data_IF_079432702963
#
_entry.id   IF_079432702963
#
_cell.length_a   1.000
_cell.length_b   1.000
_cell.length_c   1.000
_cell.angle_alpha   90.00
_cell.angle_beta   90.00
_cell.angle_gamma   90.00
#
_symmetry.space_group_name_H-M   'P 1'
#
loop_
_entity.id
_entity.type
_entity.pdbx_description
1 polymer ?
#
# COMPACT_ATOMS: atom_id res chain seq x y z
N UNK A 1 -26.42 -13.65 -54.97
CA UNK A 1 -25.26 -13.88 -54.06
C UNK A 1 -24.31 -13.30 -54.19
N UNK A 2 -23.67 -11.93 -54.77
CA UNK A 2 -23.22 -11.10 -54.53
C UNK A 2 -22.88 -10.14 -53.37
N UNK A 3 -24.40 -9.47 -53.61
CA UNK A 3 -25.42 -9.19 -52.53
C UNK A 3 -25.13 -9.78 -50.69
N UNK A 4 -25.66 -10.78 -50.66
CA UNK A 4 -25.49 -11.39 -49.70
C UNK A 4 -24.20 -11.64 -48.92
N UNK A 5 -23.02 -12.12 -49.88
CA UNK A 5 -21.97 -12.01 -49.33
C UNK A 5 -21.39 -10.60 -48.57
N UNK A 6 -21.71 -9.64 -49.14
CA UNK A 6 -21.37 -8.04 -49.00
C UNK A 6 -22.21 -7.94 -47.40
N UNK A 7 -23.24 -8.37 -47.22
CA UNK A 7 -24.17 -8.51 -45.90
C UNK A 7 -23.23 -9.27 -44.82
N UNK A 8 -22.30 -10.19 -45.32
CA UNK A 8 -21.97 -11.06 -44.04
C UNK A 8 -20.94 -10.42 -44.11
N UNK A 9 -20.15 -9.62 -44.48
CA UNK A 9 -18.68 -9.14 -44.70
C UNK A 9 -19.18 -7.75 -43.67
N UNK A 10 -20.23 -7.07 -43.76
CA UNK A 10 -20.27 -5.99 -42.97
C UNK A 10 -20.76 -6.64 -41.83
N UNK A 11 -21.31 -7.78 -41.23
CA UNK A 11 -21.20 -8.69 -40.14
C UNK A 11 -20.53 -8.95 -39.24
N UNK A 12 -19.06 -8.99 -39.98
CA UNK A 12 -18.47 -9.62 -39.21
C UNK A 12 -17.54 -8.67 -38.94
N UNK A 13 -17.49 -7.49 -39.30
CA UNK A 13 -16.45 -6.18 -39.13
C UNK A 13 -17.11 -5.54 -38.07
N UNK A 14 -18.70 -6.08 -37.25
CA UNK A 14 -19.24 -5.06 -36.67
C UNK A 14 -19.10 -5.73 -35.33
N UNK A 15 -17.87 -6.38 -34.83
CA UNK A 15 -17.74 -7.32 -33.83
C UNK A 15 -16.85 -7.35 -33.00
N UNK A 16 -15.82 -6.24 -33.58
CA UNK A 16 -14.12 -6.28 -32.90
C UNK A 16 -14.20 -4.89 -32.22
N UNK A 17 -15.54 -4.74 -31.28
CA UNK A 17 -15.26 -3.79 -30.46
C UNK A 17 -15.02 -4.13 -29.30
N UNK A 18 -13.50 -4.53 -29.68
CA UNK A 18 -12.45 -4.75 -27.81
C UNK A 18 -12.59 -3.66 -27.18
N UNK A 19 -13.60 -3.42 -26.49
CA UNK A 19 -13.21 -2.05 -24.85
C UNK A 19 -11.88 -2.62 -24.68
N UNK A 20 -10.91 -1.79 -24.85
CA UNK A 20 -9.43 -2.08 -24.39
C UNK A 20 -9.57 -1.91 -22.92
N UNK A 21 -9.35 -2.97 -22.58
CA UNK A 21 -9.58 -2.84 -20.86
C UNK A 21 -8.69 -1.56 -20.10
N UNK A 22 -8.86 -1.03 -18.75
CA UNK A 22 -7.82 -0.41 -17.81
C UNK A 22 -6.55 -1.56 -18.06
N UNK A 23 -5.40 -1.49 -17.91
CA UNK A 23 -4.03 -2.19 -17.42
C UNK A 23 -3.55 -1.63 -15.74
N UNK A 24 -3.56 -1.89 -14.78
CA UNK A 24 -3.23 -1.31 -13.63
C UNK A 24 -1.77 -2.51 -13.27
N UNK A 25 -0.71 -1.70 -13.04
CA UNK A 25 0.65 -2.54 -13.06
C UNK A 25 0.56 -2.16 -11.35
N UNK A 26 1.05 -3.54 -10.61
CA UNK A 26 1.87 -3.25 -9.52
C UNK A 26 3.05 -2.90 -9.30
N UNK A 27 3.59 -2.53 -7.82
CA UNK A 27 5.16 -2.82 -7.95
C UNK A 27 5.40 -3.59 -7.81
N UNK A 28 4.90 -4.78 -7.27
CA UNK A 28 4.77 -6.30 -7.22
C UNK A 28 5.56 -7.13 -8.72
N UNK A 29 4.77 -6.61 -9.83
CA UNK A 29 5.33 -6.86 -11.16
C UNK A 29 3.78 -7.36 -11.65
N UNK A 30 2.79 -7.90 -10.37
CA UNK A 30 1.41 -8.38 -10.79
C UNK A 30 0.26 -7.65 -12.12
N UNK A 31 -0.12 -7.45 -12.72
CA UNK A 31 -0.56 -6.92 -13.69
C UNK A 31 -2.17 -7.20 -13.45
N UNK A 32 -3.17 -6.33 -13.15
CA UNK A 32 -4.39 -6.11 -12.72
C UNK A 32 -5.23 -5.83 -14.00
N UNK A 33 -5.74 -7.00 -15.04
CA UNK A 33 -6.85 -5.91 -16.13
C UNK A 33 -8.20 -6.09 -15.68
N UNK A 34 -8.38 -4.65 -15.74
CA UNK A 34 -10.20 -4.24 -15.02
C UNK A 34 -10.15 -2.56 -15.19
N UNK A 35 -11.36 -2.03 -15.15
CA UNK A 35 -11.95 -0.87 -15.06
C UNK A 35 -12.10 -0.05 -13.88
N UNK A 36 -11.19 0.99 -14.16
CA UNK A 36 -10.34 1.60 -13.36
C UNK A 36 -12.07 2.27 -13.25
N UNK A 37 -12.84 2.21 -11.88
CA UNK A 37 -14.17 3.15 -11.53
C UNK A 37 -13.82 4.27 -10.89
N UNK A 38 -13.20 4.39 -9.60
CA UNK A 38 -12.53 5.98 -9.35
C UNK A 38 -11.12 5.91 -8.76
N UNK A 39 -10.51 7.02 -8.48
CA UNK A 39 -9.21 7.02 -7.91
C UNK A 39 -9.75 8.16 -6.79
N UNK A 40 -9.34 7.45 -5.17
CA UNK A 40 -9.49 8.30 -4.24
C UNK A 40 -7.92 8.38 -4.09
N UNK A 41 -7.89 9.30 -2.56
CA UNK A 41 -7.01 10.05 -2.08
C UNK A 41 -5.78 8.67 -2.28
N UNK A 42 -5.88 7.66 -1.74
CA UNK A 42 -4.92 6.60 -1.45
C UNK A 42 -4.97 5.46 -2.20
N UNK A 43 -6.19 5.24 -2.49
CA UNK A 43 -6.90 3.96 -3.19
C UNK A 43 -7.57 4.02 -4.61
N UNK A 44 -8.00 3.12 -5.32
CA UNK A 44 -7.94 3.16 -6.67
C UNK A 44 -9.22 1.64 -6.31
N UNK A 45 -10.81 2.08 -7.00
CA UNK A 45 -11.33 1.45 -6.71
C UNK A 45 -11.89 0.99 -8.21
N UNK A 46 -11.59 -0.66 -8.46
CA UNK A 46 -11.82 -1.29 -9.86
C UNK A 46 -12.75 -2.58 -9.74
N UNK A 47 -12.83 -2.67 -11.26
CA UNK A 47 -13.55 -3.83 -11.39
C UNK A 47 -12.79 -4.78 -12.43
N UNK A 48 -12.73 -5.85 -11.71
CA UNK A 48 -11.78 -6.96 -12.78
C UNK A 48 -12.99 -7.31 -14.37
N UNK A 49 -11.78 -7.75 -14.93
CA UNK A 49 -12.78 -7.97 -16.36
C UNK A 49 -13.23 -9.00 -16.47
N UNK A 50 -14.87 -8.78 -16.86
CA UNK A 50 -16.10 -9.75 -17.02
C UNK A 50 -16.41 -9.68 -15.31
N UNK A 51 -16.11 -8.72 -14.45
CA UNK A 51 -16.75 -8.97 -12.76
C UNK A 51 -17.75 -7.77 -12.62
N UNK A 52 -18.42 -7.77 -11.65
CA UNK A 52 -19.23 -6.34 -11.55
C UNK A 52 -18.90 -5.74 -9.79
N UNK A 53 -17.74 -6.90 -9.65
CA UNK A 53 -17.35 -6.61 -8.04
C UNK A 53 -16.59 -5.62 -8.39
N UNK A 54 -16.78 -4.72 -7.40
CA UNK A 54 -15.95 -3.57 -6.62
C UNK A 54 -14.81 -4.17 -6.10
N UNK A 55 -13.48 -3.85 -6.06
CA UNK A 55 -12.53 -4.17 -5.61
C UNK A 55 -11.35 -2.83 -5.43
N UNK A 56 -11.03 -2.34 -3.81
CA UNK A 56 -10.01 -1.77 -3.77
C UNK A 56 -8.30 -2.70 -4.03
N UNK A 57 -7.63 -1.00 -4.51
CA UNK A 57 -6.60 -1.28 -4.31
C UNK A 57 -5.96 -0.27 -3.55
N UNK A 58 -4.47 -0.31 -2.99
CA UNK A 58 -3.78 1.21 -2.21
C UNK A 58 -3.18 1.32 -3.63
N UNK A 59 -2.92 2.66 -3.42
CA UNK A 59 -1.98 3.67 -4.11
C UNK A 59 -0.70 3.25 -4.29
N UNK A 60 -0.58 2.91 -3.31
CA UNK A 60 1.06 2.47 -2.73
C UNK A 60 1.59 1.26 -3.69
N UNK A 61 0.55 0.32 -3.44
CA UNK A 61 1.15 -0.60 -4.54
C UNK A 61 0.88 -0.75 -5.63
N UNK A 62 0.74 0.04 -6.52
CA UNK A 62 0.28 0.35 -8.15
C UNK A 62 1.92 1.40 -8.01
N UNK A 63 2.17 0.93 -9.26
CA UNK A 63 3.41 1.78 -10.31
C UNK A 63 2.96 2.44 -11.12
N UNK A 64 1.75 2.06 -12.31
CA UNK A 64 1.17 2.96 -12.74
C UNK A 64 -0.32 2.06 -13.28
N UNK A 65 -0.90 3.20 -13.95
CA UNK A 65 -2.44 2.54 -14.87
C UNK A 65 -2.37 3.11 -16.40
N UNK A 66 -2.81 2.00 -17.39
CA UNK A 66 -2.86 2.13 -18.62
C UNK A 66 -4.27 2.13 -18.87
N UNK A 67 -5.03 3.61 -19.53
CA UNK A 67 -6.48 3.65 -19.53
C UNK A 67 -6.80 3.05 -20.86
N UNK A 68 -7.47 1.67 -21.34
CA UNK A 68 -7.50 1.21 -22.05
C UNK A 68 -8.51 2.03 -23.36
N UNK A 69 -9.30 2.46 -22.99
CA UNK A 69 -10.35 3.75 -23.90
C UNK A 69 -9.22 4.86 -24.61
N UNK A 70 -8.61 5.63 -23.84
CA UNK A 70 -7.38 6.65 -24.65
C UNK A 70 -5.77 6.15 -24.67
N UNK A 71 -5.90 5.25 -24.02
CA UNK A 71 -4.23 4.99 -23.97
C UNK A 71 -3.71 5.78 -23.29
N UNK A 72 -4.10 6.35 -22.08
CA UNK A 72 -3.72 7.29 -21.14
C UNK A 72 -2.44 6.12 -20.47
N UNK A 73 -1.83 7.06 -20.41
CA UNK A 73 -0.50 6.41 -18.93
C UNK A 73 -0.41 7.43 -18.32
N UNK A 74 -0.94 6.67 -16.91
CA UNK A 74 -0.86 7.88 -15.19
C UNK A 74 0.12 6.50 -14.23
N UNK A 75 1.20 7.44 -14.14
CA UNK A 75 2.27 7.18 -13.00
C UNK A 75 1.77 7.24 -11.62
N UNK A 76 0.86 6.62 -10.65
CA UNK A 76 0.52 6.02 -9.42
C UNK A 76 1.00 6.87 -8.27
N UNK A 77 2.32 5.63 -7.93
CA UNK A 77 3.45 6.13 -6.87
C UNK A 77 4.69 5.67 -7.59
N UNK A 78 5.96 5.90 -6.79
CA UNK A 78 7.37 5.01 -7.11
C UNK A 78 7.62 3.95 -6.09
N UNK A 79 8.08 3.32 -6.50
CA UNK A 79 8.79 2.39 -5.90
C UNK A 79 9.46 2.48 -4.87
N UNK A 80 9.32 2.27 -3.11
CA UNK A 80 9.84 2.35 -2.15
C UNK A 80 11.02 1.34 -1.94
N UNK A 81 12.28 1.41 -2.09
CA UNK A 81 13.12 0.53 -1.77
C UNK A 81 13.81 1.16 -0.65
N UNK A 82 13.73 -0.07 0.13
CA UNK A 82 14.27 -0.02 1.52
C UNK A 82 15.18 -1.46 1.51
N UNK A 83 17.16 -1.22 1.97
CA UNK A 83 17.67 -2.37 1.59
C UNK A 83 18.16 -2.61 2.81
N UNK A 84 18.11 -1.36 4.00
CA UNK A 84 18.74 -1.82 5.02
C UNK A 84 18.25 -1.30 6.61
N UNK A 85 18.22 -1.20 7.35
CA UNK A 85 18.10 -0.38 8.40
C UNK A 85 18.15 1.21 8.29
N UNK A 86 19.45 1.61 7.98
CA UNK A 86 19.47 2.75 7.85
C UNK A 86 18.30 3.63 6.54
N UNK A 87 17.72 2.70 5.75
CA UNK A 87 16.72 3.76 5.07
C UNK A 87 15.26 3.69 5.54
N UNK A 88 15.24 3.78 6.90
CA UNK A 88 14.09 3.61 8.02
C UNK A 88 13.33 5.06 7.67
N UNK A 89 13.85 5.66 6.88
CA UNK A 89 13.12 7.26 6.95
C UNK A 89 12.05 7.18 5.81
N UNK A 90 12.53 6.48 4.76
CA UNK A 90 11.81 5.94 3.79
C UNK A 90 10.66 4.98 3.95
N UNK A 91 10.41 4.28 5.02
CA UNK A 91 9.55 3.46 5.75
C UNK A 91 8.32 4.63 6.16
N UNK A 92 7.01 3.91 5.86
CA UNK A 92 5.90 4.93 5.31
C UNK A 92 5.21 3.98 6.64
N UNK A 93 4.04 5.04 7.78
CA UNK A 93 3.55 4.34 8.69
C UNK A 93 2.34 4.81 8.09
N UNK A 94 0.99 3.35 7.56
CA UNK A 94 0.35 3.17 7.57
C UNK A 94 -1.19 3.63 8.50
N UNK A 95 -2.06 4.43 8.67
CA UNK A 95 -3.13 4.25 9.44
C UNK A 95 -4.06 3.60 9.46
N UNK A 96 -4.67 3.43 7.87
CA UNK A 96 -5.99 2.26 7.61
C UNK A 96 -5.73 1.04 7.22
N UNK A 97 -6.36 0.55 7.29
CA UNK A 97 -6.56 -1.17 6.37
C UNK A 97 -6.93 -0.49 5.34
N UNK A 98 -7.34 -0.14 4.45
CA UNK A 98 -7.48 0.34 3.44
C UNK A 98 -6.34 0.55 1.98
N UNK A 99 -5.23 1.16 2.95
CA UNK A 99 -3.90 1.47 2.17
C UNK A 99 -3.22 0.55 2.08
N UNK A 100 -3.60 -0.91 3.02
CA UNK A 100 -2.49 -2.15 2.83
C UNK A 100 -3.17 -2.52 1.42
N UNK A 101 -4.53 -2.97 0.73
CA UNK A 101 -4.64 -3.56 -0.10
C UNK A 101 -4.14 -3.61 -1.10
N UNK A 102 -3.39 -5.13 -1.63
CA UNK A 102 -2.80 -5.43 -2.67
C UNK A 102 -1.10 -5.24 -2.11
N UNK A 103 -1.32 -4.98 -0.62
CA UNK A 103 0.48 -5.40 -0.30
C UNK A 103 0.44 -6.63 0.52
N UNK A 104 1.83 -7.26 0.27
CA UNK A 104 1.51 -8.67 1.01
C UNK A 104 2.49 -8.49 2.51
N UNK A 105 1.44 -9.06 3.66
CA UNK A 105 1.93 -8.86 4.89
C UNK A 105 3.39 -9.62 5.19
N UNK A 106 4.12 -8.78 6.14
CA UNK A 106 4.86 -9.26 6.48
C UNK A 106 4.90 -9.78 7.98
N UNK A 107 6.06 -9.58 9.01
CA UNK A 107 6.20 -9.66 10.33
C UNK A 107 5.99 -8.81 11.40
N UNK A 108 5.04 -8.94 12.31
CA UNK A 108 4.99 -8.14 13.59
C UNK A 108 6.45 -7.67 13.54
N UNK A 109 6.12 -6.25 13.85
CA UNK A 109 7.58 -5.11 14.10
C UNK A 109 7.16 -4.16 15.29
N UNK A 110 8.24 -4.07 16.59
CA UNK A 110 8.10 -3.66 17.39
C UNK A 110 9.28 -2.33 17.57
N UNK A 111 9.01 -1.55 18.22
CA UNK A 111 9.95 -0.04 18.95
C UNK A 111 9.75 0.04 20.09
N UNK A 112 10.82 0.45 21.06
CA UNK A 112 10.69 0.12 22.38
C UNK A 112 11.53 1.54 22.68
N UNK A 113 11.18 2.54 23.68
CA UNK A 113 12.32 3.45 24.27
C UNK A 113 12.72 2.68 25.33
N UNK A 114 14.08 3.09 25.97
CA UNK A 114 14.59 2.39 27.43
C UNK A 114 14.20 2.33 28.65
N UNK A 115 14.15 1.86 29.44
CA UNK A 115 13.63 1.54 30.72
C UNK A 115 13.23 3.00 31.27
N UNK A 116 14.83 3.95 31.23
CA UNK A 116 15.01 5.08 31.78
C UNK A 116 14.95 6.01 30.92
N UNK A 117 14.12 6.81 30.78
CA UNK A 117 13.80 7.91 29.72
C UNK A 117 13.06 9.02 30.70
N UNK A 118 13.92 10.06 31.01
CA UNK A 118 13.55 11.29 31.24
C UNK A 118 12.50 11.76 30.39
N UNK A 119 10.99 12.01 30.64
CA UNK A 119 10.48 12.44 29.65
C UNK A 119 10.89 14.31 29.51
N UNK A 120 11.30 14.54 28.66
CA UNK A 120 11.34 16.21 27.87
C UNK A 120 9.97 15.76 26.76
N UNK A 121 8.56 15.64 27.36
CA UNK A 121 7.61 15.84 25.77
C UNK A 121 7.28 14.44 24.92
N UNK A 122 7.41 15.35 24.25
CA UNK A 122 6.80 13.71 23.08
C UNK A 122 8.58 13.28 22.28
N UNK A 123 9.45 13.37 23.55
CA UNK A 123 10.50 12.45 22.81
C UNK A 123 11.12 11.15 22.58
N UNK A 124 9.79 10.54 23.85
CA UNK A 124 9.45 9.34 23.91
C UNK A 124 9.18 8.73 22.16
N UNK A 125 7.92 8.98 22.19
CA UNK A 125 7.21 8.65 20.90
C UNK A 125 8.21 8.84 19.70
N UNK A 126 8.83 9.47 19.40
CA UNK A 126 9.78 9.46 18.40
C UNK A 126 10.42 8.59 18.52
N UNK A 127 11.43 8.32 19.18
CA UNK A 127 12.47 7.31 19.40
C UNK A 127 11.55 5.82 18.94
N UNK A 128 10.46 6.27 19.94
CA UNK A 128 9.57 4.44 19.64
C UNK A 128 9.64 4.38 18.11
N UNK A 129 9.19 5.38 17.54
CA UNK A 129 8.63 5.39 15.86
C UNK A 129 9.78 5.42 15.47
N UNK A 130 10.71 5.32 15.30
CA UNK A 130 12.18 5.43 14.93
C UNK A 130 12.99 3.58 14.49
N UNK A 131 12.22 3.39 15.91
CA UNK A 131 12.84 1.94 16.09
C UNK A 131 11.94 1.12 15.54
N UNK A 132 10.62 1.37 15.37
CA UNK A 132 9.73 0.61 14.61
C UNK A 132 10.01 0.66 13.41
N UNK A 133 10.41 1.53 12.85
CA UNK A 133 10.62 1.84 10.97
C UNK A 133 12.19 1.32 10.87
N UNK A 134 13.00 1.11 12.21
CA UNK A 134 14.45 0.55 11.74
C UNK A 134 13.95 -1.22 11.54
N UNK A 135 13.23 -1.60 12.89
CA UNK A 135 12.74 -3.43 12.54
C UNK A 135 11.81 -3.21 11.48
N UNK A 136 11.44 -2.92 11.06
CA UNK A 136 10.61 -2.84 9.08
C UNK A 136 11.86 -2.53 8.24
N UNK A 137 12.50 -1.69 8.21
CA UNK A 137 13.61 -1.21 7.20
C UNK A 137 15.02 -2.82 7.15
N UNK A 138 14.87 -3.25 8.75
CA UNK A 138 15.99 -4.52 8.63
C UNK A 138 15.29 -5.49 8.26
N UNK A 139 13.63 -5.78 8.03
CA UNK A 139 13.33 -6.82 7.44
C UNK A 139 12.94 -6.91 5.55
N UNK A 140 13.66 -5.78 5.16
CA UNK A 140 13.21 -5.13 3.63
C UNK A 140 11.82 -3.97 3.55
N UNK A 141 11.29 -4.24 4.76
CA UNK A 141 9.56 -3.86 4.42
C UNK A 141 9.50 -2.52 4.39
N UNK A 142 9.08 -1.53 3.30
CA UNK A 142 9.05 -0.70 3.69
C UNK A 142 7.56 0.27 3.80
N UNK A 143 6.45 -0.24 4.23
CA UNK A 143 5.79 -0.34 5.20
C UNK A 143 5.00 -0.81 6.23
N UNK A 144 4.46 -0.20 7.29
CA UNK A 144 4.16 -0.61 8.63
C UNK A 144 2.30 -0.32 9.15
N UNK A 145 1.62 -0.94 9.26
CA UNK A 145 0.45 -0.71 9.97
C UNK A 145 0.70 -0.91 11.46
N UNK A 146 0.15 0.31 12.02
CA UNK A 146 -0.06 0.36 13.33
C UNK A 146 -1.08 -0.45 13.93
N UNK A 147 -0.60 -1.21 14.75
CA UNK A 147 -1.68 -2.04 15.91
C UNK A 147 -1.76 -1.92 17.42
N UNK A 148 -0.54 -1.23 17.67
CA UNK A 148 -0.81 -0.69 18.80
C UNK A 148 0.38 0.44 19.29
N UNK A 149 -0.01 1.30 20.28
CA UNK A 149 0.26 2.95 20.76
C UNK A 149 0.45 2.66 22.23
N UNK A 150 1.14 1.99 22.90
CA UNK A 150 1.02 2.25 24.49
C UNK A 150 2.43 2.90 24.75
N UNK A 151 2.23 3.82 25.93
CA UNK A 151 2.80 4.40 27.41
C UNK A 151 2.36 3.65 28.29
N UNK A 152 3.67 3.10 28.70
CA UNK A 152 3.74 2.21 30.22
C UNK A 152 4.58 2.85 31.07
N UNK A 153 4.15 2.75 32.91
CA UNK A 153 4.94 3.17 33.52
C UNK A 153 5.32 1.73 34.81
N UNK A 154 6.44 1.75 34.93
CA UNK A 154 7.23 0.36 35.75
C UNK A 154 6.25 0.30 36.92
N UNK A 155 6.11 -0.83 37.44
CA UNK A 155 5.09 -1.52 38.49
C UNK A 155 5.54 -0.38 40.17
N UNK A 156 7.04 -0.13 40.03
CA UNK A 156 7.69 0.31 40.98
C UNK A 156 7.68 2.10 40.47
N UNK A 157 7.28 2.60 39.90
CA UNK A 157 7.80 4.26 39.24
C UNK A 157 7.31 5.24 39.98
N UNK A 158 6.40 5.60 40.91
CA UNK A 158 6.21 6.88 41.49
C UNK A 158 7.15 7.39 42.38
N UNK A 159 8.54 6.85 42.14
CA UNK A 159 9.62 7.84 42.92
C UNK A 159 10.53 8.42 41.54
N UNK A 160 10.86 7.86 40.68
CA UNK A 160 11.66 8.36 39.13
C UNK A 160 11.35 7.88 38.03
N UNK A 161 10.60 8.74 37.18
CA UNK A 161 10.76 8.55 35.63
C UNK A 161 11.20 7.66 34.72
N UNK A 162 10.57 6.33 35.37
CA UNK A 162 10.47 5.16 34.22
C UNK A 162 9.64 5.12 33.06
N UNK A 163 9.01 5.89 31.95
CA UNK A 163 7.91 5.62 31.37
C UNK A 163 8.57 5.16 30.05
N UNK A 164 7.93 4.04 29.85
CA UNK A 164 8.20 3.88 28.41
C UNK A 164 7.09 3.57 26.94
N UNK A 165 7.27 4.30 26.07
CA UNK A 165 6.81 4.20 24.97
C UNK A 165 7.06 2.85 23.90
N UNK A 166 5.81 2.35 23.93
CA UNK A 166 5.57 1.36 22.55
C UNK A 166 4.86 1.27 21.85
N UNK A 167 5.47 0.98 21.03
CA UNK A 167 4.53 0.99 19.37
C UNK A 167 4.38 -0.49 19.00
N UNK A 168 3.56 -0.94 18.50
CA UNK A 168 3.65 -2.52 17.66
C UNK A 168 3.06 -2.14 16.42
N UNK A 169 3.28 -2.72 15.50
CA UNK A 169 2.49 -2.90 14.11
C UNK A 169 3.10 -3.63 12.90
N UNK A 170 2.28 -4.51 12.09
CA UNK A 170 2.32 -5.14 11.26
C UNK A 170 3.18 -4.77 9.91
N UNK A 171 4.50 -5.06 9.75
CA UNK A 171 4.97 -4.94 8.53
C UNK A 171 4.55 -5.17 7.00
N UNK A 172 4.47 -4.74 5.95
CA UNK A 172 4.12 -4.90 4.66
C UNK A 172 4.92 -4.71 4.07
N UNK A 173 5.07 -4.90 2.42
CA UNK A 173 5.85 -5.55 1.20
C UNK A 173 5.33 -5.53 0.14
N UNK A 174 5.74 -5.33 -0.90
CA UNK A 174 5.21 -5.35 -2.64
C UNK A 174 4.31 -6.91 -2.63
#
# INVERSE_FOLDING_TARGET
>A
MKKIVTVIALLLVGIIANAQVDVITKHSGEIVKGKVVKLEEFTIVFKYDGEDAENTISKYAVEKIVYGKSGRVEEVTEKIVVATEDDWEKVVILEDKAYIAGLKKGEEVRGKTGLINFQTGNTGDKKAEKKLKMAAAAIGCPFILLTADKTTVGANSNQLGGVQAIKKGVSYKY
#
